data_IF_763808891891
#
_entry.id   IF_763808891891
#
_cell.length_a   1.000
_cell.length_b   1.000
_cell.length_c   1.000
_cell.angle_alpha   90.00
_cell.angle_beta   90.00
_cell.angle_gamma   90.00
#
_symmetry.space_group_name_H-M   'P 1'
#
loop_
_entity.id
_entity.type
_entity.pdbx_description
1 polymer ?
#
# COMPACT_ATOMS: atom_id res chain seq x y z
N UNK A 1 -27.16 -15.44 14.20
CA UNK A 1 -26.17 -15.44 15.05
C UNK A 1 -25.62 -14.22 14.14
N UNK A 2 -25.30 -13.08 15.09
CA UNK A 2 -24.03 -11.80 14.66
C UNK A 2 -22.70 -12.57 15.21
N UNK A 3 -21.83 -12.46 14.47
CA UNK A 3 -21.01 -12.84 15.34
C UNK A 3 -20.72 -11.55 16.50
N UNK A 4 -21.03 -11.90 17.86
CA UNK A 4 -20.94 -10.49 18.22
C UNK A 4 -19.75 -11.46 19.45
N UNK A 5 -18.76 -10.09 19.84
CA UNK A 5 -17.63 -10.14 20.25
C UNK A 5 -16.44 -11.18 20.09
N UNK A 6 -15.28 -10.55 19.84
CA UNK A 6 -13.89 -11.41 19.69
C UNK A 6 -13.50 -11.80 18.58
N UNK A 7 -13.44 -11.75 17.19
CA UNK A 7 -13.55 -12.27 15.85
C UNK A 7 -12.24 -10.55 15.72
N UNK A 8 -11.04 -10.58 16.44
CA UNK A 8 -9.77 -9.65 16.13
C UNK A 8 -9.49 -10.49 14.28
N UNK A 9 -9.60 -9.37 13.40
CA UNK A 9 -8.85 -9.71 12.03
C UNK A 9 -7.35 -9.54 12.47
N UNK A 10 -6.80 -8.57 13.44
CA UNK A 10 -5.19 -8.87 13.86
C UNK A 10 -5.02 -10.44 14.76
N UNK A 11 -5.91 -11.36 14.99
CA UNK A 11 -5.55 -12.34 15.42
C UNK A 11 -5.49 -13.36 14.39
N UNK A 12 -6.34 -12.96 12.92
CA UNK A 12 -5.69 -13.67 11.83
C UNK A 12 -4.28 -13.11 11.51
N UNK A 13 -3.73 -14.10 11.86
CA UNK A 13 -2.33 -13.69 11.57
C UNK A 13 -1.92 -13.79 10.00
N UNK A 14 -1.35 -12.79 9.49
CA UNK A 14 -1.71 -12.60 8.31
C UNK A 14 -0.99 -13.90 7.40
N UNK A 15 0.20 -14.58 8.24
CA UNK A 15 0.77 -15.75 7.82
C UNK A 15 -0.47 -17.22 7.60
N UNK A 16 -1.92 -16.85 8.10
CA UNK A 16 -2.60 -17.98 7.83
C UNK A 16 -3.90 -18.00 7.09
N UNK A 17 -3.97 -16.62 6.15
CA UNK A 17 -4.64 -16.34 5.02
C UNK A 17 -4.19 -17.22 3.41
N UNK A 18 -4.26 -17.99 3.15
CA UNK A 18 -3.92 -18.48 2.04
C UNK A 18 -4.29 -17.75 0.83
N UNK A 19 -3.40 -17.05 0.15
CA UNK A 19 -3.43 -16.20 -0.84
C UNK A 19 -4.44 -16.95 -1.93
N UNK A 20 -5.37 -16.16 -2.50
CA UNK A 20 -6.65 -16.45 -3.32
C UNK A 20 -6.97 -15.85 -4.57
N UNK A 21 -7.08 -15.82 -5.50
CA UNK A 21 -8.13 -14.84 -6.49
C UNK A 21 -9.46 -14.91 -5.82
N UNK A 22 -10.08 -13.74 -5.97
CA UNK A 22 -11.48 -13.63 -6.24
C UNK A 22 -11.84 -13.94 -8.15
N UNK A 23 -12.68 -14.63 -8.08
CA UNK A 23 -13.23 -14.96 -9.18
C UNK A 23 -14.18 -13.63 -9.95
N UNK A 24 -13.66 -13.09 -10.79
CA UNK A 24 -14.24 -11.61 -11.53
C UNK A 24 -13.80 -10.63 -10.87
N UNK A 25 -12.37 -10.82 -10.25
CA UNK A 25 -11.64 -9.74 -9.80
C UNK A 25 -10.75 -9.38 -10.03
N UNK A 26 -10.35 -8.58 -10.84
CA UNK A 26 -8.57 -8.42 -11.20
C UNK A 26 -8.06 -7.29 -10.74
N UNK A 27 -6.95 -6.86 -9.96
CA UNK A 27 -6.63 -6.00 -8.83
C UNK A 27 -4.62 -5.88 -9.67
N UNK A 28 -4.33 -6.84 -10.52
CA UNK A 28 -3.12 -6.81 -11.30
C UNK A 28 -3.04 -5.17 -11.95
N UNK A 29 -3.32 -4.77 -12.49
CA UNK A 29 -3.33 -3.53 -13.38
C UNK A 29 -3.20 -2.24 -11.47
N UNK A 30 -3.51 -2.46 -11.11
CA UNK A 30 -3.65 -1.59 -9.91
C UNK A 30 -2.44 -1.82 -8.93
N UNK A 31 -1.83 -2.67 -8.95
CA UNK A 31 -0.51 -2.81 -8.75
C UNK A 31 0.45 -2.59 -9.11
N UNK A 32 0.15 -3.23 -10.45
CA UNK A 32 1.05 -2.45 -11.44
C UNK A 32 1.38 -0.59 -11.40
N UNK A 33 0.22 -0.39 -11.27
CA UNK A 33 0.25 1.43 -11.02
C UNK A 33 0.67 1.77 -9.67
N UNK A 34 0.57 1.12 -8.59
CA UNK A 34 1.29 1.81 -7.39
C UNK A 34 2.39 1.61 -7.41
N UNK A 35 2.83 0.48 -8.29
CA UNK A 35 4.55 0.17 -8.59
C UNK A 35 4.79 1.28 -9.39
N UNK A 36 4.42 1.26 -10.61
CA UNK A 36 5.26 2.61 -11.39
C UNK A 36 4.92 3.70 -11.43
N UNK A 37 3.78 4.30 -11.11
CA UNK A 37 3.18 5.36 -11.40
C UNK A 37 2.98 6.37 -10.07
N UNK A 38 2.72 5.68 -8.92
CA UNK A 38 2.75 6.25 -7.36
C UNK A 38 3.51 7.23 -6.99
N UNK A 39 3.92 8.25 -7.09
CA UNK A 39 4.70 9.18 -6.73
C UNK A 39 4.48 9.94 -5.55
N UNK A 40 3.54 10.14 -4.93
CA UNK A 40 3.41 10.91 -3.78
C UNK A 40 1.99 10.06 -2.97
N UNK A 41 1.42 10.96 -1.98
CA UNK A 41 0.61 10.40 -0.89
C UNK A 41 -0.59 10.97 -1.78
N UNK A 42 -1.00 11.44 -2.44
CA UNK A 42 -2.47 11.57 -3.57
C UNK A 42 -2.01 10.58 -4.32
N UNK A 43 -1.58 10.36 -5.42
CA UNK A 43 -1.40 9.40 -6.32
C UNK A 43 -1.62 7.46 -5.43
N UNK A 44 -0.79 7.53 -4.53
CA UNK A 44 -1.08 6.22 -3.16
C UNK A 44 -2.49 6.74 -3.35
N UNK A 45 -3.62 7.23 -2.63
CA UNK A 45 -4.76 7.50 -2.55
C UNK A 45 -5.82 7.04 -3.28
N UNK A 46 -5.60 7.73 -4.49
CA UNK A 46 -6.17 7.22 -5.39
C UNK A 46 -5.85 5.93 -6.51
N UNK A 47 -4.44 5.13 -6.17
CA UNK A 47 -4.90 3.97 -6.21
C UNK A 47 -5.06 3.21 -5.64
N UNK A 48 -4.72 2.97 -4.40
CA UNK A 48 -5.86 2.58 -3.14
C UNK A 48 -7.19 2.48 -3.44
N UNK A 49 -7.94 3.83 -3.86
CA UNK A 49 -9.45 4.28 -3.54
C UNK A 49 -10.08 2.85 -4.98
N UNK A 50 -8.77 3.22 -5.79
CA UNK A 50 -9.39 1.94 -7.14
C UNK A 50 -9.82 0.35 -6.77
N UNK A 51 -8.50 -0.33 -5.47
CA UNK A 51 -8.52 -1.22 -5.53
C UNK A 51 -9.53 -1.74 -4.53
N UNK A 52 -9.72 -0.76 -3.54
CA UNK A 52 -10.51 -0.62 -2.32
C UNK A 52 -12.43 -0.70 -3.34
N UNK A 53 -12.03 0.16 -4.82
CA UNK A 53 -13.41 0.32 -5.01
C UNK A 53 -14.12 -1.13 -5.78
N UNK A 54 -13.60 -1.79 -6.53
CA UNK A 54 -13.19 -3.33 -7.16
C UNK A 54 -13.39 -3.64 -5.99
N UNK A 55 -12.82 -4.05 -4.69
CA UNK A 55 -13.32 -5.09 -3.88
C UNK A 55 -14.81 -4.08 -3.07
N UNK A 56 -14.88 -3.32 -3.19
CA UNK A 56 -16.49 -2.91 -2.56
C UNK A 56 -17.41 -3.17 -3.80
N UNK A 57 -16.95 -3.45 -4.99
CA UNK A 57 -18.32 -3.85 -5.90
C UNK A 57 -18.93 -5.58 -5.82
N UNK A 58 -17.94 -6.09 -5.53
CA UNK A 58 -17.72 -7.80 -5.46
C UNK A 58 -18.02 -7.83 -4.17
N UNK A 59 -17.82 -7.34 -2.96
CA UNK A 59 -18.36 -7.36 -1.36
C UNK A 59 -19.60 -6.77 -1.32
N UNK A 60 -20.17 -6.21 -1.83
CA UNK A 60 -21.61 -5.63 -2.24
C UNK A 60 -22.37 -6.74 -2.96
N UNK A 61 -22.28 -7.26 -3.97
CA UNK A 61 -22.58 -8.48 -4.71
C UNK A 61 -22.31 -9.88 -3.67
N UNK A 62 -21.84 -10.25 -3.13
CA UNK A 62 -21.33 -11.46 -2.11
C UNK A 62 -22.54 -11.54 -0.92
N UNK A 63 -22.82 -12.88 -1.09
CA UNK A 63 -23.79 -13.84 -0.05
C UNK A 63 -23.06 -14.17 1.05
N UNK A 64 -21.67 -14.04 1.28
CA UNK A 64 -20.97 -14.79 2.01
C UNK A 64 -21.21 -13.13 3.08
N UNK A 65 -20.39 -13.79 4.59
CA UNK A 65 -20.61 -13.18 6.01
C UNK A 65 -19.45 -12.04 5.88
N UNK A 66 -19.32 -11.08 6.68
CA UNK A 66 -18.62 -10.10 7.19
C UNK A 66 -17.39 -10.78 7.43
N UNK A 67 -16.85 -11.51 7.98
CA UNK A 67 -15.45 -12.14 8.08
C UNK A 67 -15.32 -13.02 7.31
N UNK A 68 -15.92 -13.61 6.61
CA UNK A 68 -15.07 -14.77 5.23
C UNK A 68 -15.00 -13.48 3.57
N UNK A 69 -15.92 -12.47 3.91
CA UNK A 69 -15.53 -11.22 3.22
C UNK A 69 -14.47 -10.32 3.30
N UNK A 70 -13.94 -10.04 4.69
CA UNK A 70 -13.03 -9.34 5.16
C UNK A 70 -11.43 -10.44 4.85
N UNK A 71 -11.43 -11.85 5.31
CA UNK A 71 -10.19 -12.35 4.81
C UNK A 71 -10.13 -12.61 3.49
N UNK A 72 -11.13 -12.72 2.67
CA UNK A 72 -10.93 -12.95 1.04
C UNK A 72 -10.12 -11.67 0.91
N UNK A 73 -10.57 -10.78 1.22
CA UNK A 73 -10.43 -9.20 0.71
C UNK A 73 -8.97 -9.44 1.13
N UNK A 74 -8.86 -9.36 2.04
CA UNK A 74 -7.00 -9.63 2.41
C UNK A 74 -6.02 -10.81 1.68
N UNK A 75 -6.84 -11.34 1.59
CA UNK A 75 -6.22 -13.14 0.29
C UNK A 75 -5.65 -12.24 -0.98
N UNK A 76 -7.25 -11.76 -1.38
CA UNK A 76 -7.20 -11.75 -2.98
C UNK A 76 -5.79 -9.86 -2.93
N UNK A 77 -5.65 -8.70 -1.94
CA UNK A 77 -4.81 -8.12 -2.02
C UNK A 77 -3.57 -8.51 -1.63
N UNK A 78 -3.32 -9.64 -1.27
CA UNK A 78 -2.02 -10.57 -1.23
C UNK A 78 -1.74 -10.99 -2.07
N UNK A 79 -2.58 -11.98 -2.66
CA UNK A 79 -2.18 -12.56 -3.82
C UNK A 79 -1.65 -11.72 -5.14
N UNK A 80 -2.37 -10.26 -5.20
CA UNK A 80 -2.33 -9.33 -6.49
C UNK A 80 -0.75 -9.09 -6.31
N UNK A 81 -0.61 -8.83 -4.88
CA UNK A 81 1.04 -8.39 -4.92
C UNK A 81 2.05 -9.09 -4.90
N UNK A 82 1.98 -10.31 -4.65
CA UNK A 82 2.71 -11.80 -5.01
C UNK A 82 2.60 -12.14 -6.64
N UNK A 83 1.82 -11.72 -7.17
CA UNK A 83 1.46 -11.53 -8.56
C UNK A 83 2.46 -10.57 -9.37
N UNK A 84 2.47 -9.61 -9.26
CA UNK A 84 3.07 -8.66 -9.50
C UNK A 84 4.97 -8.63 -9.18
N UNK A 85 5.08 -9.54 -7.95
CA UNK A 85 6.39 -9.93 -7.25
C UNK A 85 6.70 -7.60 -6.94
N UNK A 86 5.57 -7.53 -6.06
CA UNK A 86 5.55 -6.18 -5.38
C UNK A 86 5.14 -6.41 -3.83
N UNK A 87 5.91 -7.41 -3.25
CA UNK A 87 5.99 -7.79 -1.85
C UNK A 87 6.47 -6.70 -0.88
N UNK A 88 5.98 -6.79 0.18
CA UNK A 88 6.20 -5.66 1.09
C UNK A 88 5.31 -5.84 2.57
N UNK A 89 6.15 -4.69 3.48
CA UNK A 89 5.20 -4.81 4.78
C UNK A 89 4.38 -3.67 4.79
N UNK A 90 4.10 -3.22 3.50
CA UNK A 90 3.35 -2.20 3.30
C UNK A 90 1.88 -3.18 2.62
N UNK A 91 1.96 -4.09 2.25
CA UNK A 91 0.65 -4.41 1.73
C UNK A 91 0.14 -4.98 3.04
N UNK A 92 1.05 -5.58 4.05
CA UNK A 92 -0.30 -6.12 5.27
C UNK A 92 -1.12 -5.13 6.10
N UNK A 93 -0.31 -3.94 6.14
CA UNK A 93 -1.35 -2.37 6.54
C UNK A 93 -2.61 -2.22 5.27
N UNK A 94 -2.03 -2.60 3.93
CA UNK A 94 -3.13 -1.68 2.99
C UNK A 94 -4.11 -3.32 2.53
N UNK A 95 -3.74 -4.17 3.27
CA UNK A 95 -4.90 -5.32 2.96
C UNK A 95 -5.61 -5.47 4.26
N UNK A 96 -5.15 -4.88 5.17
CA UNK A 96 -6.52 -4.56 6.47
C UNK A 96 -6.80 -3.38 5.85
N UNK A 97 -6.27 -2.16 5.92
CA UNK A 97 -7.09 -1.08 5.82
C UNK A 97 -8.38 -1.53 4.72
N UNK A 98 -8.22 -2.24 2.98
CA UNK A 98 -9.18 -2.41 2.60
C UNK A 98 -10.21 -3.23 3.14
N UNK A 99 -9.72 -4.61 3.46
CA UNK A 99 -10.40 -5.54 3.98
C UNK A 99 -11.63 -4.76 5.31
N UNK A 100 -11.43 -3.92 6.31
CA UNK A 100 -11.99 -2.74 7.24
C UNK A 100 -13.17 -2.46 6.46
N UNK A 101 -12.64 -1.28 5.25
CA UNK A 101 -13.42 -0.94 4.31
C UNK A 101 -14.63 -1.38 3.69
N UNK A 102 -14.04 -2.79 3.11
CA UNK A 102 -15.16 -3.56 2.33
C UNK A 102 -16.27 -3.98 3.41
N UNK A 103 -15.86 -4.33 4.35
CA UNK A 103 -16.78 -4.93 5.01
C UNK A 103 -16.93 -4.34 6.10
N UNK A 104 -17.44 -3.01 6.23
CA UNK A 104 -17.73 -1.69 6.83
C UNK A 104 -19.33 -1.67 6.25
N UNK A 105 -19.04 -1.85 5.37
CA UNK A 105 -20.72 -1.81 3.96
C UNK A 105 -21.48 -2.97 4.40
N UNK A 106 -21.35 -4.15 4.86
CA UNK A 106 -22.16 -4.86 5.71
C UNK A 106 -22.55 -4.87 7.09
N UNK A 107 -22.00 -4.23 7.92
CA UNK A 107 -21.97 -3.89 9.11
C UNK A 107 -20.87 -2.75 9.70
N UNK A 108 -21.49 -1.51 9.42
CA UNK A 108 -21.12 -0.39 9.74
C UNK A 108 -20.44 0.07 11.63
N UNK A 109 -21.04 -0.32 12.10
CA UNK A 109 -20.98 -0.37 13.61
C UNK A 109 -19.92 -1.10 14.73
N UNK A 110 -19.26 -2.05 13.88
CA UNK A 110 -18.58 -2.69 14.20
C UNK A 110 -17.40 -2.15 15.01
N UNK A 111 -16.76 -2.55 16.13
CA UNK A 111 -16.15 -1.75 16.63
C UNK A 111 -14.33 -2.14 15.85
N UNK A 112 -14.03 -2.95 15.47
CA UNK A 112 -12.69 -3.34 14.65
C UNK A 112 -12.65 -2.06 13.46
N UNK A 113 -13.43 -2.02 13.33
CA UNK A 113 -13.16 -0.41 11.85
C UNK A 113 -12.21 0.97 12.20
N UNK A 114 -12.64 1.01 13.86
CA UNK A 114 -11.72 2.35 14.16
C UNK A 114 -10.49 2.43 13.89
N UNK A 115 -9.77 1.54 13.59
CA UNK A 115 -8.22 1.74 13.09
C UNK A 115 -8.03 2.23 11.56
N UNK A 116 -8.93 1.70 11.04
CA UNK A 116 -8.65 2.09 9.49
C UNK A 116 -7.75 3.64 8.63
N UNK A 117 -8.04 4.14 9.69
CA UNK A 117 -6.97 5.58 9.14
C UNK A 117 -5.58 5.13 9.63
N UNK A 118 -5.70 4.13 10.46
CA UNK A 118 -3.90 4.10 10.65
C UNK A 118 -3.37 3.36 10.01
N UNK A 119 -4.19 1.94 9.34
CA UNK A 119 -3.58 0.72 8.90
C UNK A 119 -3.03 1.93 7.44
N UNK A 120 -4.35 2.64 6.65
CA UNK A 120 -4.09 3.47 5.25
C UNK A 120 -2.18 4.28 5.46
N UNK A 121 -2.18 4.84 6.94
CA UNK A 121 -1.28 5.43 6.63
C UNK A 121 0.09 4.61 6.92
N UNK A 122 0.14 3.81 7.70
CA UNK A 122 1.29 3.02 8.27
C UNK A 122 1.47 2.16 6.91
N UNK A 123 0.27 1.74 5.89
CA UNK A 123 0.87 1.23 4.52
C UNK A 123 1.54 2.36 3.76
N UNK A 124 1.43 3.45 3.90
CA UNK A 124 1.46 4.47 2.77
C UNK A 124 3.30 4.73 3.53
N UNK A 125 3.59 4.80 4.76
CA UNK A 125 4.97 5.30 5.08
C UNK A 125 5.53 4.46 4.84
N UNK A 126 5.12 2.99 5.08
CA UNK A 126 5.81 1.37 4.91
C UNK A 126 6.26 1.95 2.90
N UNK A 127 5.63 1.81 2.31
CA UNK A 127 4.95 2.08 0.39
C UNK A 127 6.57 2.77 0.02
N UNK A 128 6.54 4.32 0.70
CA UNK A 128 7.27 5.24 0.36
C UNK A 128 8.66 5.15 0.41
N UNK A 129 8.83 4.39 2.03
CA UNK A 129 9.91 3.97 2.51
C UNK A 129 10.92 2.87 1.57
N UNK A 130 9.80 1.62 0.93
CA UNK A 130 9.63 1.08 0.09
C UNK A 130 10.80 1.73 -0.95
N UNK A 131 9.91 2.62 -1.94
CA UNK A 131 10.57 3.29 -2.66
C UNK A 131 11.62 3.93 -2.92
N UNK A 132 12.08 4.53 -1.32
CA UNK A 132 13.22 5.50 -1.32
C UNK A 132 14.56 4.15 -1.81
N UNK A 133 14.54 3.05 -0.83
CA UNK A 133 15.35 2.11 -0.86
C UNK A 133 15.43 1.57 -2.23
N UNK A 134 14.38 0.90 -2.87
CA UNK A 134 14.79 0.87 -4.43
C UNK A 134 15.31 2.06 -5.42
N UNK A 135 15.26 3.13 -4.91
CA UNK A 135 16.19 4.54 -6.04
C UNK A 135 17.24 4.42 -5.03
N UNK A 136 17.94 4.32 -4.14
CA UNK A 136 18.92 3.97 -3.47
C UNK A 136 20.02 2.91 -4.55
N UNK A 137 19.29 1.67 -4.34
CA UNK A 137 19.79 0.81 -4.49
C UNK A 137 20.10 0.67 -6.66
N UNK A 138 19.31 1.27 -6.98
CA UNK A 138 19.35 1.66 -8.17
C UNK A 138 20.44 2.72 -8.22
N UNK A 139 20.48 3.64 -7.65
CA UNK A 139 21.59 4.83 -7.57
C UNK A 139 22.78 4.14 -7.51
N UNK A 140 22.97 3.79 -6.36
CA UNK A 140 24.54 2.70 -5.94
C UNK A 140 24.80 2.16 -7.26
N UNK A 141 23.80 1.39 -7.41
CA UNK A 141 24.26 0.20 -8.35
C UNK A 141 24.68 0.89 -10.11
N UNK A 142 24.34 2.11 -10.30
CA UNK A 142 24.60 2.72 -11.31
C UNK A 142 26.20 3.65 -10.89
N UNK A 143 26.44 3.65 -9.76
CA UNK A 143 27.94 4.64 -10.17
C UNK A 143 28.35 3.42 -9.32
N UNK A 144 28.46 2.01 -9.18
CA UNK A 144 29.43 0.78 -9.46
C UNK A 144 30.02 0.84 -10.40
N UNK A 145 28.58 0.69 -11.19
CA UNK A 145 29.06 0.54 -12.58
C UNK A 145 29.77 1.78 -13.29
N UNK A 146 29.49 2.88 -12.95
CA UNK A 146 30.28 4.10 -13.69
C UNK A 146 32.16 3.91 -13.06
N UNK A 147 32.03 3.49 -11.64
CA UNK A 147 33.01 3.15 -10.97
C UNK A 147 34.25 2.39 -11.96
N UNK A 148 33.26 1.58 -11.84
CA UNK A 148 33.64 -0.34 -13.08
C UNK A 148 34.40 0.18 -14.01
N UNK A 149 33.55 1.34 -14.90
CA UNK A 149 34.02 1.17 -16.24
C UNK A 149 35.13 2.66 -16.57
N UNK A 150 35.27 3.17 -15.64
CA UNK A 150 36.44 4.46 -15.65
C UNK A 150 37.63 4.27 -15.97
N UNK A 151 37.94 4.10 -17.30
CA UNK A 151 39.61 4.31 -17.77
C UNK A 151 39.87 5.42 -16.65
N UNK A 152 41.54 5.83 -16.51
CA UNK A 152 41.91 6.63 -15.61
C UNK A 152 42.13 8.12 -15.87
N UNK A 153 41.34 9.03 -15.53
CA UNK A 153 41.82 10.09 -15.42
C UNK A 153 40.67 10.95 -16.04
N UNK A 154 40.29 12.14 -16.09
CA UNK A 154 40.66 13.94 -15.68
C UNK A 154 39.59 14.07 -14.91
N UNK A 155 40.02 14.85 -13.94
CA UNK A 155 39.04 15.88 -13.15
C UNK A 155 38.78 16.74 -14.15
N UNK A 156 37.12 17.47 -14.04
CA UNK A 156 36.96 18.16 -13.59
C UNK A 156 35.29 18.76 -13.59
N UNK A 157 34.52 19.00 -12.97
CA UNK A 157 33.40 19.85 -12.34
C UNK A 157 32.21 19.63 -12.77
N UNK A 158 31.32 19.92 -11.62
CA UNK A 158 29.76 20.02 -11.22
C UNK A 158 29.21 19.13 -10.15
N UNK A 159 29.70 18.56 -9.30
CA UNK A 159 28.67 18.27 -8.32
C UNK A 159 27.44 18.38 -7.12
N UNK A 160 27.03 19.65 -7.70
CA UNK A 160 26.21 21.22 -7.02
C UNK A 160 25.10 20.69 -7.71
N UNK A 161 24.58 19.82 -8.98
CA UNK A 161 23.05 19.87 -9.45
C UNK A 161 22.40 18.80 -8.44
N UNK A 162 23.41 17.62 -8.94
CA UNK A 162 22.50 16.28 -8.72
C UNK A 162 21.98 16.23 -7.43
N UNK A 163 22.70 16.47 -6.23
CA UNK A 163 22.71 16.53 -4.96
C UNK A 163 20.90 17.38 -4.55
N UNK A 164 20.74 18.40 -5.51
CA UNK A 164 19.58 19.29 -5.01
C UNK A 164 17.85 18.44 -5.56
N UNK A 165 18.03 17.63 -6.46
CA UNK A 165 16.77 16.76 -7.42
C UNK A 165 16.62 15.89 -5.97
N UNK A 166 17.61 15.15 -5.54
CA UNK A 166 17.50 14.01 -4.51
C UNK A 166 16.92 14.22 -3.18
N UNK A 167 17.09 15.84 -2.76
CA UNK A 167 16.71 15.95 -1.45
C UNK A 167 14.93 16.21 -0.94
N UNK A 168 14.08 16.07 -2.06
CA UNK A 168 12.41 16.68 -2.55
C UNK A 168 11.61 15.38 -1.03
N UNK A 169 12.40 14.34 -1.15
CA UNK A 169 11.07 13.34 -0.75
C UNK A 169 11.32 13.28 0.88
N UNK A 170 12.27 14.08 1.84
CA UNK A 170 12.47 13.95 2.82
C UNK A 170 12.24 15.20 3.62
N UNK A 171 11.64 16.31 2.81
CA UNK A 171 11.59 17.76 3.00
C UNK A 171 10.25 18.01 3.06
N UNK A 172 8.91 17.26 3.17
CA UNK A 172 7.80 17.43 2.81
C UNK A 172 7.34 18.18 4.25
N UNK A 173 6.93 19.30 4.71
CA UNK A 173 6.38 19.30 6.46
C UNK A 173 4.97 18.73 6.25
N UNK A 174 5.03 17.95 7.21
CA UNK A 174 3.87 17.54 8.32
C UNK A 174 3.14 18.60 7.84
N UNK A 175 1.98 18.67 7.43
CA UNK A 175 1.01 19.27 8.28
C UNK A 175 -0.69 18.35 8.58
N UNK A 176 -0.31 18.09 9.67
CA UNK A 176 -1.44 18.15 10.63
C UNK A 176 -2.32 18.74 11.35
N UNK A 177 -3.66 18.27 11.57
CA UNK A 177 -4.67 19.52 11.74
C UNK A 177 -5.35 20.57 11.30
N UNK A 178 -5.90 20.20 10.13
CA UNK A 178 -7.03 20.98 10.36
C UNK A 178 -8.70 19.90 10.68
N UNK A 179 -8.90 19.35 11.93
CA UNK A 179 -10.58 19.36 12.40
C UNK A 179 -11.31 20.15 11.25
N UNK A 180 -12.36 19.07 10.46
CA UNK A 180 -13.59 19.47 9.76
C UNK A 180 -14.50 19.69 11.37
N UNK A 181 -14.48 20.83 11.85
CA UNK A 181 -15.31 21.53 12.62
C UNK A 181 -16.48 22.37 11.68
N UNK A 182 -18.02 21.86 11.30
CA UNK A 182 -18.76 22.07 10.35
C UNK A 182 -19.50 23.48 10.94
N UNK A 183 -20.77 24.05 10.82
CA UNK A 183 -21.29 22.84 9.66
C UNK A 183 -21.81 23.79 8.19
#
# INVERSE_FOLDING_TARGET
>A
MVPDAGFVLGQLKYKEVEAKAIDGVDLTSEFQKLHLECSDRDAFNKLVSAIRNKLQRWGATSKKDVVVVATTVIAAVKYSAVLEDIEGDWVVSLSLYVAKQVSAMKHPSTTWHKDCTADLNQALVSFLKLKDEEADAASSSVRMRAQNNLAPERSSGSDRNEKAMFRLWSELPLSFGKQWRGP
#
